data_IF_972646589052
#
_entry.id   IF_972646589052
#
_cell.length_a   1.000
_cell.length_b   1.000
_cell.length_c   1.000
_cell.angle_alpha   90.00
_cell.angle_beta   90.00
_cell.angle_gamma   90.00
#
_symmetry.space_group_name_H-M   'P 1'
#
loop_
_entity.id
_entity.type
_entity.pdbx_description
1 polymer ?
#
# COMPACT_ATOMS: atom_id res chain seq x y z
N UNK A 1 -10.87 4.78 -2.99
CA UNK A 1 -10.30 3.16 -2.78
C UNK A 1 -9.98 2.86 -1.08
N UNK A 2 -9.42 3.76 -0.13
CA UNK A 2 -9.39 3.13 1.13
C UNK A 2 -10.93 2.15 1.80
N UNK A 3 -11.89 2.60 1.29
CA UNK A 3 -13.36 2.22 1.68
C UNK A 3 -13.36 1.38 0.77
N UNK A 4 -13.09 0.69 -0.05
CA UNK A 4 -13.44 -0.16 -1.05
C UNK A 4 -12.46 -1.44 -0.37
N UNK A 5 -11.29 -0.67 -0.42
CA UNK A 5 -10.12 -2.36 0.72
C UNK A 5 -10.72 -2.66 1.61
N UNK A 6 -11.32 -1.51 2.52
CA UNK A 6 -12.13 -2.24 3.86
C UNK A 6 -13.26 -3.18 3.67
N UNK A 7 -13.95 -2.99 2.62
CA UNK A 7 -15.26 -3.28 2.39
C UNK A 7 -14.96 -5.04 1.86
N UNK A 8 -13.76 -4.88 1.01
CA UNK A 8 -12.96 -6.31 0.27
C UNK A 8 -12.47 -7.18 1.69
N UNK A 9 -11.94 -6.50 2.74
CA UNK A 9 -11.51 -6.90 3.79
C UNK A 9 -12.65 -7.89 4.51
N UNK A 10 -13.41 -7.01 4.79
CA UNK A 10 -14.61 -7.75 5.86
C UNK A 10 -15.39 -8.63 5.19
N UNK A 11 -15.29 -8.80 3.73
CA UNK A 11 -15.48 -9.65 2.84
C UNK A 11 -15.07 -10.79 3.20
N UNK A 12 -14.03 -10.82 2.94
CA UNK A 12 -12.76 -11.81 3.02
C UNK A 12 -12.94 -12.68 4.56
N UNK A 13 -12.93 -11.78 5.48
CA UNK A 13 -13.04 -12.14 7.13
C UNK A 13 -14.29 -13.20 7.12
N UNK A 14 -14.85 -12.74 5.59
CA UNK A 14 -16.40 -13.49 6.36
C UNK A 14 -16.25 -14.70 5.68
N UNK A 15 -15.79 -14.94 4.42
CA UNK A 15 -15.26 -16.06 3.39
C UNK A 15 -14.91 -17.45 4.45
N UNK A 16 -15.22 -18.66 4.41
CA UNK A 16 -14.82 -19.65 4.54
C UNK A 16 -14.30 -20.81 3.39
N UNK A 17 -14.42 -20.48 2.06
CA UNK A 17 -14.11 -21.17 0.46
C UNK A 17 -12.88 -20.10 0.78
N UNK A 18 -11.53 -21.20 0.42
CA UNK A 18 -10.13 -20.48 0.23
C UNK A 18 -10.21 -19.95 -1.60
N UNK A 19 -10.90 -20.06 -2.66
CA UNK A 19 -10.95 -19.02 -3.74
C UNK A 19 -11.45 -17.84 -3.67
N UNK A 20 -12.67 -17.78 -3.07
CA UNK A 20 -13.67 -16.60 -2.74
C UNK A 20 -12.65 -15.28 -1.70
N UNK A 21 -12.02 -15.93 -0.06
CA UNK A 21 -10.74 -15.22 0.15
C UNK A 21 -10.16 -15.16 -0.75
N UNK A 22 -9.35 -15.87 -1.37
CA UNK A 22 -8.33 -15.14 -2.35
C UNK A 22 -8.42 -14.18 -3.09
N UNK A 23 -10.00 -14.34 -3.98
CA UNK A 23 -10.26 -12.84 -4.88
C UNK A 23 -10.62 -11.82 -4.08
N UNK A 24 -11.75 -11.97 -2.78
CA UNK A 24 -11.69 -10.84 -1.83
C UNK A 24 -10.03 -10.10 -1.59
N UNK A 25 -9.21 -10.87 -1.25
CA UNK A 25 -8.35 -10.37 -0.64
C UNK A 25 -7.38 -9.50 -1.95
N UNK A 26 -6.95 -10.17 -3.32
CA UNK A 26 -6.53 -9.70 -4.54
C UNK A 26 -7.43 -7.99 -4.51
N UNK A 27 -8.68 -8.05 -4.86
CA UNK A 27 -9.15 -6.90 -4.74
C UNK A 27 -9.23 -6.16 -3.85
N UNK A 28 -8.93 -6.58 -2.89
CA UNK A 28 -8.18 -5.11 -1.45
C UNK A 28 -7.03 -4.50 -2.06
N UNK A 29 -6.34 -5.73 -2.43
CA UNK A 29 -4.78 -5.22 -2.36
C UNK A 29 -4.56 -4.83 -4.07
N UNK A 30 -5.48 -4.58 -4.52
CA UNK A 30 -5.69 -3.92 -6.10
C UNK A 30 -6.44 -2.30 -5.73
N UNK A 31 -6.99 -2.38 -4.81
CA UNK A 31 -7.50 -0.88 -4.38
C UNK A 31 -6.71 -0.41 -3.16
N UNK A 32 -5.61 -1.04 -2.63
CA UNK A 32 -4.67 -0.56 -1.72
C UNK A 32 -3.93 -0.01 -2.40
N UNK A 33 -2.58 -0.81 -3.45
CA UNK A 33 -1.29 -0.13 -4.24
C UNK A 33 -1.47 1.26 -4.52
N UNK A 34 -2.59 1.87 -5.21
CA UNK A 34 -2.47 2.87 -6.08
C UNK A 34 -3.03 4.17 -4.77
N UNK A 35 -3.79 3.45 -3.71
CA UNK A 35 -3.80 4.61 -2.98
C UNK A 35 -2.70 5.15 -1.96
N UNK A 36 -1.23 4.16 -2.15
CA UNK A 36 -0.21 4.61 -1.43
C UNK A 36 0.96 5.38 -2.41
N UNK A 37 0.25 5.13 -3.66
CA UNK A 37 1.07 6.15 -4.73
C UNK A 37 0.66 7.81 -4.78
N UNK A 38 -0.88 7.35 -4.73
CA UNK A 38 -1.46 8.68 -4.34
C UNK A 38 -1.00 9.55 -3.43
N UNK A 39 -0.98 8.82 -2.72
CA UNK A 39 -0.58 9.65 -0.94
C UNK A 39 0.88 10.23 -1.26
N UNK A 40 1.70 8.93 -1.49
CA UNK A 40 3.32 9.90 -2.19
C UNK A 40 3.67 10.79 -2.33
N UNK A 41 2.45 10.90 -4.03
CA UNK A 41 1.94 11.92 -4.78
C UNK A 41 1.84 13.14 -4.63
N UNK A 42 0.88 13.06 -3.69
CA UNK A 42 0.33 14.07 -2.41
C UNK A 42 0.89 14.85 -1.82
N UNK A 43 2.15 14.33 -0.97
CA UNK A 43 3.12 14.51 0.02
C UNK A 43 3.92 15.17 -0.95
N UNK A 44 4.64 15.23 -2.12
CA UNK A 44 5.42 15.47 -2.74
C UNK A 44 5.12 16.74 -3.47
N UNK A 45 3.69 17.10 -4.09
CA UNK A 45 3.14 18.05 -4.07
C UNK A 45 3.33 19.28 -3.38
N UNK A 46 2.86 19.10 -2.26
CA UNK A 46 2.78 19.77 -1.03
C UNK A 46 3.93 20.12 -0.12
N UNK A 47 5.06 18.97 -0.68
CA UNK A 47 6.30 19.18 0.47
C UNK A 47 7.71 19.28 0.11
N UNK A 48 8.47 20.54 0.38
CA UNK A 48 9.96 20.59 -0.65
C UNK A 48 10.28 18.83 -0.44
N UNK A 49 11.41 18.81 -1.45
CA UNK A 49 11.98 17.44 -1.82
C UNK A 49 12.79 16.83 -1.07
N UNK A 50 12.90 18.06 0.22
CA UNK A 50 14.38 17.79 0.92
C UNK A 50 13.80 17.28 2.29
N UNK A 51 12.02 17.28 2.52
CA UNK A 51 11.79 16.92 3.66
C UNK A 51 11.00 15.85 3.55
N UNK A 52 11.07 14.87 2.10
CA UNK A 52 10.34 14.12 1.63
C UNK A 52 10.44 12.89 2.45
N UNK A 53 11.88 12.54 2.28
CA UNK A 53 12.28 11.37 2.91
C UNK A 53 11.75 11.24 4.62
N UNK A 54 11.52 12.41 5.41
CA UNK A 54 11.24 12.68 6.21
C UNK A 54 9.63 11.73 6.34
N UNK A 55 9.04 12.29 5.55
CA UNK A 55 7.21 12.19 5.33
C UNK A 55 7.30 10.70 4.94
N UNK A 56 8.09 9.83 4.17
CA UNK A 56 8.32 8.44 3.66
C UNK A 56 9.16 7.53 5.32
N UNK A 57 9.50 8.53 6.00
CA UNK A 57 10.22 7.50 7.30
C UNK A 57 8.34 7.05 8.35
N UNK A 58 7.72 7.83 8.40
CA UNK A 58 6.45 7.83 9.23
C UNK A 58 6.09 6.26 8.12
N UNK A 59 5.78 5.92 7.00
CA UNK A 59 5.52 5.29 5.81
C UNK A 59 5.96 4.08 7.27
N UNK A 60 7.05 4.18 6.93
CA UNK A 60 7.98 2.73 7.57
C UNK A 60 7.81 2.49 8.94
N UNK A 61 7.61 3.55 9.85
CA UNK A 61 6.91 3.03 11.18
C UNK A 61 5.41 2.76 11.30
N UNK A 62 4.42 3.69 10.32
CA UNK A 62 3.48 2.56 10.23
C UNK A 62 3.42 0.91 10.41
N UNK A 63 4.03 0.58 8.74
CA UNK A 63 4.48 -0.54 8.86
C UNK A 63 5.14 -1.54 9.75
N UNK A 64 6.18 -1.08 10.84
CA UNK A 64 6.57 -1.60 11.56
C UNK A 64 5.56 -1.87 12.76
N UNK A 65 4.46 -0.24 13.06
CA UNK A 65 3.35 -0.79 13.93
C UNK A 65 2.21 -1.58 13.47
N UNK A 66 2.16 -2.19 12.49
CA UNK A 66 1.29 -3.22 12.54
C UNK A 66 1.58 -4.57 13.01
N UNK A 67 2.76 -5.06 13.24
CA UNK A 67 3.27 -5.75 14.30
C UNK A 67 2.93 -5.49 15.90
N UNK A 68 2.62 -4.76 16.00
CA UNK A 68 2.19 -4.21 17.34
C UNK A 68 1.17 -4.66 17.52
N UNK A 69 -0.07 -4.51 16.68
CA UNK A 69 -1.14 -5.52 17.12
C UNK A 69 -1.47 -6.74 17.12
N UNK A 70 -0.66 -7.61 16.65
CA UNK A 70 -0.29 -8.73 16.80
C UNK A 70 0.22 -9.43 18.48
N UNK A 71 1.40 -8.71 18.64
CA UNK A 71 2.23 -8.37 20.35
C UNK A 71 1.01 -7.88 21.18
N UNK A 72 0.09 -7.31 21.35
CA UNK A 72 -0.40 -6.67 22.19
C UNK A 72 -1.71 -7.51 22.01
N UNK A 73 -2.60 -8.24 20.89
CA UNK A 73 -3.32 -9.41 21.13
C UNK A 73 -3.17 -10.65 22.03
N UNK A 74 -1.31 -10.76 21.39
CA UNK A 74 -0.99 -12.46 22.41
C UNK A 74 -0.85 -11.77 23.60
N UNK A 75 -0.05 -10.59 24.08
CA UNK A 75 0.13 -10.48 25.72
C UNK A 75 -0.52 -9.44 26.49
N UNK A 76 -1.67 -8.67 25.77
CA UNK A 76 -2.15 -8.05 26.83
C UNK A 76 -3.60 -8.49 26.66
N UNK A 77 -4.35 -9.08 25.91
CA UNK A 77 -5.27 -9.47 25.46
C UNK A 77 -5.98 -10.70 25.71
N UNK A 78 -4.13 -11.87 25.83
CA UNK A 78 -4.31 -13.33 25.58
C UNK A 78 -5.38 -14.06 24.94
N UNK A 79 -5.32 -13.40 23.36
CA UNK A 79 -5.81 -14.16 22.42
C UNK A 79 -4.81 -14.97 21.80
N UNK A 80 -4.27 -16.40 21.86
CA UNK A 80 -3.67 -17.11 21.47
C UNK A 80 -3.80 -17.44 20.03
N UNK A 81 -2.95 -17.19 19.11
CA UNK A 81 -3.13 -17.44 17.71
C UNK A 81 -4.09 -16.07 16.99
N UNK A 82 -3.87 -14.88 17.16
CA UNK A 82 -4.62 -14.04 16.83
C UNK A 82 -4.36 -14.01 15.22
N UNK A 83 -3.09 -14.72 14.70
CA UNK A 83 -2.73 -14.70 13.17
C UNK A 83 -3.52 -15.85 12.60
N UNK A 84 -3.92 -16.84 13.29
CA UNK A 84 -4.76 -17.88 12.90
C UNK A 84 -6.07 -17.58 13.00
N UNK A 85 -6.42 -16.14 13.13
CA UNK A 85 -8.19 -15.93 13.43
C UNK A 85 -8.30 -14.83 12.25
N UNK A 86 -9.37 -14.34 11.71
CA UNK A 86 -10.19 -13.42 10.72
C UNK A 86 -9.64 -11.54 11.67
N UNK A 87 -9.30 -12.20 12.89
CA UNK A 87 -9.42 -10.73 13.74
C UNK A 87 -7.94 -9.94 12.82
N UNK A 88 -6.82 -9.95 12.52
CA UNK A 88 -6.22 -9.22 11.51
C UNK A 88 -6.76 -8.17 10.37
N UNK A 89 -7.81 -9.27 9.72
CA UNK A 89 -8.54 -8.55 8.42
C UNK A 89 -9.72 -7.49 8.89
N UNK A 90 -10.12 -7.73 10.42
CA UNK A 90 -11.42 -6.69 10.62
C UNK A 90 -10.12 -5.77 11.19
N UNK A 91 -9.24 -6.21 12.03
CA UNK A 91 -8.31 -4.64 12.35
C UNK A 91 -8.10 -4.27 11.06
N UNK A 92 -7.43 -4.74 10.25
CA UNK A 92 -7.13 -4.11 8.88
C UNK A 92 -8.56 -3.43 8.08
N UNK A 93 -9.63 -3.64 7.98
CA UNK A 93 -10.81 -3.03 7.74
C UNK A 93 -10.97 -2.06 8.55
N UNK A 94 -10.86 -1.95 9.83
CA UNK A 94 -11.43 -0.89 10.58
C UNK A 94 -10.36 0.35 10.49
N UNK A 95 -8.90 0.38 10.32
CA UNK A 95 -7.72 0.78 9.94
C UNK A 95 -7.55 1.56 8.82
N UNK A 96 -8.85 0.99 7.35
CA UNK A 96 -9.00 1.21 6.29
C UNK A 96 -10.00 2.48 6.17
N UNK A 97 -11.14 2.08 6.99
CA UNK A 97 -12.01 3.31 7.34
C UNK A 97 -11.69 4.11 8.34
N UNK A 98 -10.73 3.96 8.65
CA UNK A 98 -10.19 5.78 9.70
C UNK A 98 -9.25 6.28 8.44
N UNK A 99 -8.31 5.62 7.75
CA UNK A 99 -7.78 6.52 6.42
C UNK A 99 -8.64 6.92 5.62
N UNK A 100 -9.62 6.35 5.51
CA UNK A 100 -10.66 7.09 4.56
C UNK A 100 -11.40 8.27 5.10
N UNK A 101 -11.98 8.21 6.29
CA UNK A 101 -12.21 9.82 7.03
C UNK A 101 -11.20 10.79 6.58
N UNK A 102 -9.73 10.20 7.19
CA UNK A 102 -8.80 11.22 7.31
C UNK A 102 -8.45 11.45 5.78
N UNK A 103 -8.75 11.06 4.68
CA UNK A 103 -8.48 11.33 3.44
C UNK A 103 -9.29 12.47 3.06
N UNK A 104 -10.76 12.58 3.72
CA UNK A 104 -11.83 13.35 2.98
C UNK A 104 -10.98 15.32 3.83
N UNK A 105 -10.17 14.70 4.17
CA UNK A 105 -9.51 16.14 5.39
C UNK A 105 -8.01 16.79 4.15
N UNK A 106 -7.90 15.80 2.97
CA UNK A 106 -6.58 16.23 2.60
C UNK A 106 -7.04 17.35 1.67
N UNK A 107 -5.84 18.06 1.56
CA UNK A 107 -5.74 19.45 0.08
C UNK A 107 -6.23 19.02 -1.22
N UNK A 108 -7.56 19.76 -1.27
CA UNK A 108 -7.82 19.30 -2.99
C UNK A 108 -6.38 19.89 -3.91
N UNK A 109 -5.92 18.44 -4.85
CA UNK A 109 -5.07 18.60 -5.62
C UNK A 109 -5.20 18.19 -6.74
N UNK A 110 -5.90 19.62 -7.87
CA UNK A 110 -6.42 19.02 -8.93
C UNK A 110 -5.34 18.68 -10.01
N UNK A 111 -5.44 17.79 -10.65
CA UNK A 111 -4.81 17.16 -11.68
C UNK A 111 -4.15 18.14 -12.29
N UNK A 112 -2.65 18.29 -12.99
CA UNK A 112 -2.00 19.01 -13.93
C UNK A 112 -2.21 18.85 -15.13
N UNK A 113 -3.27 20.42 -15.45
CA UNK A 113 -4.01 20.44 -16.97
C UNK A 113 -2.77 19.80 -17.87
N UNK A 114 -2.45 18.66 -18.06
CA UNK A 114 -1.83 18.66 -19.61
C UNK A 114 -2.38 18.57 -21.13
N UNK A 115 -2.06 19.25 -22.00
CA UNK A 115 -2.61 19.54 -23.06
C UNK A 115 -2.61 18.83 -24.00
N UNK A 116 -1.64 17.41 -23.67
CA UNK A 116 -1.39 16.43 -24.14
C UNK A 116 -3.14 15.46 -24.12
N UNK A 117 -3.20 14.82 -25.55
CA UNK A 117 -4.19 13.54 -25.92
C UNK A 117 -3.05 12.62 -25.10
N UNK A 118 -3.77 11.92 -24.03
CA UNK A 118 -3.42 11.31 -23.11
C UNK A 118 -3.20 9.57 -24.09
N UNK A 119 -1.69 8.97 -23.69
CA UNK A 119 -1.67 8.10 -24.95
C UNK A 119 -2.01 6.69 -24.12
N UNK A 120 -2.54 5.68 -24.58
CA UNK A 120 -2.73 4.30 -23.97
C UNK A 120 -1.27 4.00 -23.20
N UNK A 121 -0.33 3.83 -23.73
CA UNK A 121 1.20 4.16 -22.88
C UNK A 121 1.78 4.94 -21.64
N UNK A 122 0.37 5.82 -21.74
CA UNK A 122 1.31 7.11 -20.80
C UNK A 122 -0.27 6.02 -19.35
N UNK A 123 -1.15 5.78 -19.70
CA UNK A 123 -1.98 5.02 -18.85
C UNK A 123 -1.34 4.24 -18.24
N UNK A 124 -1.49 2.95 -19.16
CA UNK A 124 -0.40 1.57 -18.44
C UNK A 124 0.93 2.23 -17.58
N UNK A 125 1.28 3.45 -18.17
CA UNK A 125 3.03 3.66 -17.64
C UNK A 125 4.15 2.95 -18.28
N UNK A 126 3.61 2.48 -19.49
CA UNK A 126 4.87 1.92 -20.43
C UNK A 126 5.52 2.86 -21.12
N UNK A 127 4.77 4.01 -21.20
CA UNK A 127 6.04 5.00 -21.79
C UNK A 127 7.04 5.39 -20.96
N UNK A 128 7.17 5.03 -19.37
CA UNK A 128 8.28 5.22 -18.69
C UNK A 128 9.23 3.71 -19.23
N UNK A 129 9.27 2.80 -19.59
CA UNK A 129 10.09 2.15 -20.55
C UNK A 129 11.26 2.92 -21.77
N UNK A 130 10.79 4.18 -22.34
CA UNK A 130 11.04 4.63 -22.73
C UNK A 130 12.39 5.46 -21.95
N UNK A 131 12.42 5.73 -20.72
CA UNK A 131 13.38 6.20 -19.87
C UNK A 131 14.66 5.09 -19.67
N UNK A 132 14.64 3.97 -19.64
CA UNK A 132 15.71 3.00 -20.01
C UNK A 132 16.41 3.03 -21.02
N UNK A 133 16.31 4.28 -21.87
CA UNK A 133 17.70 4.79 -22.82
C UNK A 133 18.77 5.30 -21.73
N UNK A 134 17.97 6.03 -20.96
CA UNK A 134 18.88 6.59 -20.15
C UNK A 134 19.75 5.55 -19.31
N UNK A 135 21.40 5.20 -19.05
CA UNK A 135 22.34 4.35 -18.39
C UNK A 135 21.75 4.20 -17.24
N UNK A 136 21.71 5.59 -16.64
CA UNK A 136 21.85 5.57 -14.91
C UNK A 136 20.25 5.54 -14.87
N UNK A 137 19.00 5.76 -15.25
CA UNK A 137 17.79 5.57 -14.80
C UNK A 137 17.93 3.77 -15.33
N UNK A 138 18.45 2.85 -16.37
CA UNK A 138 18.08 1.36 -16.53
C UNK A 138 19.31 1.08 -15.18
N UNK A 139 20.24 1.24 -14.94
CA UNK A 139 21.00 0.99 -13.65
C UNK A 139 20.43 0.84 -12.06
N UNK A 140 19.56 2.22 -12.22
CA UNK A 140 18.63 2.11 -10.74
C UNK A 140 17.53 1.41 -10.89
N UNK A 141 16.30 0.95 -12.13
CA UNK A 141 15.57 0.26 -12.48
C UNK A 141 16.26 -1.08 -11.88
N UNK A 142 16.99 -1.54 -12.41
CA UNK A 142 17.88 -3.04 -12.56
C UNK A 142 17.78 -3.25 -10.70
N UNK A 143 18.92 -2.06 -10.09
CA UNK A 143 19.03 -2.08 -8.43
C UNK A 143 17.68 -2.56 -8.02
N UNK A 144 16.49 -1.38 -8.14
CA UNK A 144 15.01 -1.56 -7.73
C UNK A 144 14.71 -3.12 -7.81
N UNK A 145 14.78 -3.53 -8.74
CA UNK A 145 14.07 -5.04 -8.95
C UNK A 145 15.29 -5.82 -7.90
N UNK A 146 16.08 -5.79 -8.53
CA UNK A 146 16.96 -7.03 -7.65
C UNK A 146 16.56 -6.73 -5.80
N UNK A 147 16.53 -5.61 -5.51
CA UNK A 147 16.67 -5.50 -4.31
C UNK A 147 15.18 -5.53 -3.53
N UNK A 148 13.95 -5.46 -4.48
CA UNK A 148 12.68 -6.13 -3.95
C UNK A 148 12.45 -7.97 -3.87
N UNK A 149 13.59 -8.38 -4.63
CA UNK A 149 13.50 -10.06 -4.68
C UNK A 149 13.64 -10.90 -3.83
N UNK A 150 14.65 -10.29 -2.33
CA UNK A 150 15.09 -10.98 -0.92
C UNK A 150 13.70 -10.59 -0.02
N UNK A 151 12.94 -9.43 -0.16
CA UNK A 151 12.05 -8.80 0.40
C UNK A 151 10.95 -9.72 0.91
N UNK A 152 10.48 -10.77 0.11
CA UNK A 152 9.81 -11.69 0.68
C UNK A 152 10.10 -12.57 1.35
N UNK A 153 11.49 -13.34 1.35
CA UNK A 153 12.28 -14.36 1.94
C UNK A 153 12.40 -13.80 3.35
N UNK A 154 13.28 -12.65 3.57
CA UNK A 154 12.86 -11.99 4.53
C UNK A 154 11.52 -11.60 5.79
N UNK A 155 10.78 -11.74 5.00
CA UNK A 155 9.76 -11.57 5.70
C UNK A 155 9.02 -13.33 6.28
N UNK A 156 9.34 -14.21 5.34
CA UNK A 156 9.03 -15.26 5.43
C UNK A 156 9.51 -15.72 6.67
N UNK A 157 11.40 -15.56 7.46
CA UNK A 157 11.96 -15.94 8.25
C UNK A 157 11.87 -15.27 9.05
N UNK A 158 10.94 -14.16 9.65
CA UNK A 158 10.70 -13.48 10.62
C UNK A 158 8.99 -14.18 11.60
N UNK A 159 8.49 -14.43 10.43
CA UNK A 159 6.87 -15.17 10.79
C UNK A 159 7.27 -16.82 11.65
#
# INVERSE_FOLDING_TARGET
LNVLTGLFLLIAAQQESFPLLMVSVVCAMLCHMPTQSLTSTIAMQHTPSEQFPRIRMFGSVGWVSSGIFSIVALHIINIPAFDDTNLPMYCGAAVSFIAALFNLRLPNTPPAIKSKTISFMDITGLSAFSLMKDKNYRTFMILTFLSIIPLPYTMSMVL
#
